data_IF_131173799010
#
_entry.id   IF_131173799010
#
_cell.length_a   1.000
_cell.length_b   1.000
_cell.length_c   1.000
_cell.angle_alpha   90.00
_cell.angle_beta   90.00
_cell.angle_gamma   90.00
#
_symmetry.space_group_name_H-M   'P 1'
#
loop_
_entity.id
_entity.type
_entity.pdbx_description
1 polymer ?
#
# COMPACT_ATOMS: atom_id res chain seq x y z
N UNK A 1 -8.09 9.55 -1.09
CA UNK A 1 -9.21 9.39 -0.78
C UNK A 1 -9.96 10.59 0.47
N UNK A 2 -9.40 10.36 1.58
CA UNK A 2 -10.07 11.19 2.88
C UNK A 2 -10.65 12.38 1.84
N UNK A 3 -9.97 13.04 1.33
CA UNK A 3 -9.86 14.51 0.69
C UNK A 3 -11.20 14.20 -0.07
N UNK A 4 -11.28 13.37 -0.77
CA UNK A 4 -12.58 13.38 -2.13
C UNK A 4 -13.76 12.84 -1.22
N UNK A 5 -13.96 12.18 -0.13
CA UNK A 5 -15.09 11.74 0.84
C UNK A 5 -15.05 13.38 1.83
N UNK A 6 -14.15 13.99 1.66
CA UNK A 6 -14.79 15.36 2.12
C UNK A 6 -15.30 16.32 1.37
N UNK A 7 -15.14 15.92 0.30
CA UNK A 7 -15.40 16.82 -1.42
C UNK A 7 -16.85 16.35 -1.38
N UNK A 8 -17.16 15.12 -1.75
CA UNK A 8 -18.42 14.60 -1.84
C UNK A 8 -19.25 14.99 -0.53
N UNK A 9 -18.92 14.43 0.84
CA UNK A 9 -19.77 14.82 1.85
C UNK A 9 -20.26 16.43 2.16
N UNK A 10 -19.39 17.31 1.53
CA UNK A 10 -19.83 18.95 1.30
C UNK A 10 -20.93 19.15 0.14
N UNK A 11 -20.42 18.10 -1.13
CA UNK A 11 -21.97 18.45 -1.92
C UNK A 11 -23.31 17.94 -1.87
N UNK A 12 -22.77 16.89 -0.80
CA UNK A 12 -23.74 15.83 -0.87
C UNK A 12 -24.35 16.37 0.68
N UNK A 13 -24.22 17.65 1.34
CA UNK A 13 -24.97 17.83 2.57
C UNK A 13 -24.61 16.71 4.20
N UNK A 14 -23.54 15.64 3.52
CA UNK A 14 -23.44 14.71 4.44
C UNK A 14 -22.24 14.62 5.34
N UNK A 15 -22.22 16.27 5.68
CA UNK A 15 -20.93 16.61 6.55
C UNK A 15 -21.01 15.75 7.60
N UNK A 16 -22.19 15.39 8.56
CA UNK A 16 -21.90 14.71 9.52
C UNK A 16 -21.46 13.66 10.02
N UNK A 17 -21.81 13.09 8.49
CA UNK A 17 -21.41 11.03 8.21
C UNK A 17 -20.14 11.24 8.15
N UNK A 18 -19.28 12.54 7.29
CA UNK A 18 -18.04 11.97 7.51
C UNK A 18 -17.21 12.76 8.75
N UNK A 19 -18.14 13.63 9.16
CA UNK A 19 -17.46 13.99 11.27
C UNK A 19 -17.43 12.56 11.42
N UNK A 20 -18.29 11.98 10.96
CA UNK A 20 -18.77 10.36 12.32
C UNK A 20 -16.94 9.93 11.84
N UNK A 21 -16.82 9.29 10.67
CA UNK A 21 -16.26 8.57 9.92
C UNK A 21 -14.54 9.13 10.39
N UNK A 22 -14.04 10.47 10.24
CA UNK A 22 -13.11 10.85 11.03
C UNK A 22 -12.95 10.88 12.30
N UNK A 23 -14.22 11.06 13.28
CA UNK A 23 -13.78 10.73 14.56
C UNK A 23 -13.51 9.27 15.15
N UNK A 24 -14.26 8.09 14.22
CA UNK A 24 -13.98 6.62 14.23
C UNK A 24 -12.60 6.45 13.70
N UNK A 25 -11.88 6.85 12.84
CA UNK A 25 -10.85 6.84 12.01
C UNK A 25 -9.62 7.04 13.80
N UNK A 26 -9.67 8.27 14.44
CA UNK A 26 -8.92 8.95 15.48
C UNK A 26 -9.06 7.77 16.66
N UNK A 27 -10.35 7.70 16.94
CA UNK A 27 -10.48 6.86 18.38
C UNK A 27 -9.99 5.80 18.08
N UNK A 28 -10.62 4.76 17.18
CA UNK A 28 -10.07 3.65 16.86
C UNK A 28 -8.76 3.17 16.59
N UNK A 29 -7.83 3.65 15.95
CA UNK A 29 -6.82 4.06 15.84
C UNK A 29 -5.80 4.05 17.74
N UNK A 30 -5.98 4.86 18.21
CA UNK A 30 -5.46 4.91 19.83
C UNK A 30 -5.88 3.82 20.28
N UNK A 31 -7.26 3.72 20.49
CA UNK A 31 -7.70 1.97 21.48
C UNK A 31 -7.16 1.05 20.85
N UNK A 32 -7.11 0.77 19.63
CA UNK A 32 -6.31 -0.47 19.27
C UNK A 32 -5.02 -0.52 19.61
N UNK A 33 -4.22 0.40 19.39
CA UNK A 33 -2.89 0.60 19.65
C UNK A 33 -2.78 0.44 21.52
N UNK A 34 -3.19 0.78 22.29
CA UNK A 34 -3.30 1.24 23.58
C UNK A 34 -3.62 -0.20 23.80
N UNK A 35 -5.10 -0.91 23.38
CA UNK A 35 -5.66 -2.38 24.09
C UNK A 35 -4.53 -3.53 23.59
N UNK A 36 -4.01 -3.25 22.18
CA UNK A 36 -3.11 -4.71 21.56
C UNK A 36 -1.24 -4.08 22.68
N UNK A 37 -1.29 -2.96 22.88
CA UNK A 37 0.09 -2.70 23.73
C UNK A 37 1.18 -3.02 21.69
N UNK A 38 0.21 -1.75 20.95
CA UNK A 38 1.43 -1.88 19.69
C UNK A 38 2.00 -0.44 19.72
N UNK A 39 3.45 -1.30 19.45
CA UNK A 39 4.54 -0.18 19.02
C UNK A 39 4.39 0.88 17.83
N UNK A 40 3.67 0.27 17.12
CA UNK A 40 3.26 0.92 15.55
C UNK A 40 2.07 1.55 15.53
N UNK A 41 1.69 2.29 14.65
CA UNK A 41 0.81 3.00 14.02
C UNK A 41 -0.81 2.27 13.60
N UNK A 42 -1.60 2.19 14.23
CA UNK A 42 -2.57 1.69 13.27
C UNK A 42 -3.37 2.79 12.33
N UNK A 43 -3.33 2.36 11.14
CA UNK A 43 -3.93 3.64 10.41
C UNK A 43 -5.50 2.58 9.09
N UNK A 44 -6.11 3.55 8.98
CA UNK A 44 -7.68 3.26 8.28
C UNK A 44 -7.07 2.74 6.61
N UNK A 45 -7.26 1.70 6.60
CA UNK A 45 -7.03 1.39 5.41
C UNK A 45 -7.68 1.71 3.85
N UNK A 46 -7.40 1.49 2.53
CA UNK A 46 -8.10 2.57 1.84
C UNK A 46 -9.95 2.38 1.55
N UNK A 47 -10.01 0.99 2.19
CA UNK A 47 -11.52 0.87 2.10
C UNK A 47 -12.33 1.64 3.26
N UNK A 48 -11.33 2.13 4.15
CA UNK A 48 -12.63 2.80 5.30
C UNK A 48 -13.32 4.10 4.68
N UNK A 49 -12.48 4.50 3.54
CA UNK A 49 -13.08 5.94 2.82
C UNK A 49 -13.38 5.50 1.33
N UNK A 50 -13.54 4.36 1.11
CA UNK A 50 -13.73 4.01 -0.65
C UNK A 50 -14.97 3.71 -0.30
N UNK A 51 -15.35 2.99 0.90
CA UNK A 51 -16.95 2.33 1.01
C UNK A 51 -17.91 3.72 1.31
N UNK A 52 -17.38 4.85 1.55
CA UNK A 52 -18.16 6.02 1.85
C UNK A 52 -18.18 6.82 0.60
N UNK A 53 -17.32 6.86 -0.27
CA UNK A 53 -17.00 7.66 -1.43
C UNK A 53 -18.01 6.75 -2.65
N UNK A 54 -17.99 5.58 -2.39
CA UNK A 54 -18.94 4.95 -3.33
C UNK A 54 -19.98 5.05 -3.19
N UNK A 55 -20.58 4.89 -1.40
CA UNK A 55 -22.22 5.48 -0.98
C UNK A 55 -22.45 6.82 -1.56
N UNK A 56 -21.77 7.73 -1.03
CA UNK A 56 -21.61 9.20 -1.64
C UNK A 56 -22.18 9.65 -3.61
N UNK A 57 -21.70 8.41 -4.08
CA UNK A 57 -21.83 8.26 -5.62
C UNK A 57 -23.01 7.43 -5.96
N UNK A 58 -23.31 7.07 -4.76
CA UNK A 58 -25.01 6.02 -5.10
C UNK A 58 -24.47 4.48 -5.37
N UNK A 59 -23.67 4.06 -5.82
CA UNK A 59 -23.23 2.81 -5.98
C UNK A 59 -23.70 1.68 -4.99
N UNK A 60 -24.48 1.18 -4.98
CA UNK A 60 -25.27 -0.55 -4.46
C UNK A 60 -23.72 -1.11 -3.87
N UNK A 61 -24.04 -1.45 -2.32
CA UNK A 61 -22.73 -2.19 -1.44
C UNK A 61 -22.56 -3.26 -2.09
N UNK A 62 -23.26 -4.14 -3.17
CA UNK A 62 -22.83 -5.15 -3.63
C UNK A 62 -21.80 -5.15 -5.03
N UNK A 63 -21.97 -3.96 -5.15
CA UNK A 63 -20.92 -3.40 -6.66
C UNK A 63 -19.41 -2.85 -5.73
N UNK A 64 -19.21 -2.65 -4.18
CA UNK A 64 -18.22 -2.84 -3.86
C UNK A 64 -17.03 -3.26 -3.92
N UNK A 65 -17.20 -4.33 -3.37
CA UNK A 65 -16.29 -5.70 -3.89
C UNK A 65 -15.70 -5.85 -5.30
N UNK A 66 -16.92 -6.08 -6.39
CA UNK A 66 -17.03 -5.92 -7.77
C UNK A 66 -16.04 -5.13 -8.49
N UNK A 67 -15.85 -3.97 -7.63
CA UNK A 67 -15.44 -2.74 -8.50
C UNK A 67 -14.07 -2.60 -7.67
N UNK A 68 -13.46 -3.39 -7.11
CA UNK A 68 -12.32 -3.57 -6.55
C UNK A 68 -11.63 -4.49 -7.20
N UNK A 69 -12.09 -5.72 -7.33
CA UNK A 69 -11.78 -6.94 -8.57
C UNK A 69 -11.77 -6.20 -9.90
N UNK A 70 -12.38 -5.50 -10.29
CA UNK A 70 -12.32 -5.04 -11.58
C UNK A 70 -10.74 -3.85 -11.42
N UNK A 71 -10.98 -3.29 -10.67
CA UNK A 71 -9.70 -2.11 -10.99
C UNK A 71 -8.38 -3.04 -10.58
N UNK A 72 -8.24 -4.67 -10.30
CA UNK A 72 -7.18 -5.43 -9.94
C UNK A 72 -6.95 -5.86 -11.42
N UNK A 73 -7.73 -6.38 -12.21
CA UNK A 73 -7.71 -7.41 -13.63
C UNK A 73 -6.67 -6.93 -13.91
N UNK A 74 -6.06 -5.08 -14.15
CA UNK A 74 -5.16 -4.96 -14.99
C UNK A 74 -3.92 -5.84 -14.51
N UNK A 75 -3.50 -5.38 -12.84
CA UNK A 75 -2.41 -6.13 -12.51
C UNK A 75 -2.43 -7.78 -12.28
N UNK A 76 -3.47 -8.21 -12.29
CA UNK A 76 -3.40 -9.98 -12.58
C UNK A 76 -2.97 -10.57 -13.79
N UNK A 77 -3.68 -9.64 -14.86
CA UNK A 77 -3.14 -10.05 -15.86
C UNK A 77 -1.81 -10.19 -15.93
N UNK A 78 -1.29 -8.84 -15.65
CA UNK A 78 -0.06 -9.02 -15.92
C UNK A 78 1.29 -9.56 -14.77
N UNK A 79 0.72 -9.91 -13.81
CA UNK A 79 1.39 -10.91 -13.24
C UNK A 79 0.98 -12.54 -13.69
N UNK A 80 -0.01 -12.25 -14.27
CA UNK A 80 -0.11 -13.60 -15.10
C UNK A 80 0.38 -13.90 -16.46
N UNK A 81 0.59 -13.12 -16.98
CA UNK A 81 1.05 -13.15 -18.18
C UNK A 81 2.66 -13.25 -17.66
N UNK A 82 3.62 -12.58 -16.57
CA UNK A 82 4.87 -12.74 -16.04
C UNK A 82 5.22 -14.33 -15.69
N UNK A 83 3.75 -14.77 -14.83
CA UNK A 83 4.23 -16.05 -14.55
C UNK A 83 4.56 -17.07 -15.80
N UNK A 84 3.41 -17.19 -16.48
CA UNK A 84 3.31 -17.85 -17.95
C UNK A 84 4.21 -17.64 -18.75
N UNK A 85 5.06 -16.36 -19.06
CA UNK A 85 6.33 -16.00 -19.88
C UNK A 85 7.56 -16.54 -18.81
N UNK A 86 7.72 -16.40 -17.55
CA UNK A 86 8.74 -16.99 -16.93
C UNK A 86 8.58 -18.56 -16.66
N UNK A 87 7.32 -19.25 -16.81
CA UNK A 87 7.30 -20.65 -16.12
C UNK A 87 7.74 -20.96 -15.07
N UNK A 88 7.55 -19.67 -14.29
CA UNK A 88 7.51 -20.03 -12.55
C UNK A 88 7.30 -21.23 -12.12
N UNK A 89 8.37 -21.21 -11.18
CA UNK A 89 7.52 -22.48 -10.04
C UNK A 89 7.07 -21.77 -8.71
N UNK A 90 5.97 -21.92 -8.59
CA UNK A 90 4.99 -21.49 -7.03
C UNK A 90 6.56 -21.21 -6.04
N UNK A 91 6.09 -19.81 -6.03
CA UNK A 91 7.57 -18.81 -4.79
C UNK A 91 6.73 -19.04 -3.81
N UNK A 92 6.96 -20.11 -2.64
CA UNK A 92 7.33 -20.30 -1.22
C UNK A 92 7.60 -19.07 -0.51
N UNK A 93 6.95 -17.69 -0.30
CA UNK A 93 8.63 -17.25 0.25
C UNK A 93 8.76 -17.65 1.83
N UNK A 94 9.71 -17.96 2.33
CA UNK A 94 10.17 -18.45 3.66
C UNK A 94 11.07 -17.30 3.38
N UNK A 95 11.53 -16.42 3.64
CA UNK A 95 12.84 -15.72 3.71
C UNK A 95 13.26 -15.01 5.21
N UNK A 96 14.76 -15.35 5.59
CA UNK A 96 14.84 -14.95 6.64
C UNK A 96 16.40 -13.77 5.86
N UNK A 97 16.13 -12.90 6.51
CA UNK A 97 17.14 -11.71 7.14
C UNK A 97 18.58 -12.28 7.36
N UNK A 98 19.59 -12.26 6.16
CA UNK A 98 21.04 -12.77 6.96
C UNK A 98 22.00 -11.82 7.04
N UNK A 99 21.63 -10.64 6.53
CA UNK A 99 22.68 -9.47 6.30
C UNK A 99 22.46 -9.19 7.79
N UNK A 100 23.79 -8.25 7.96
CA UNK A 100 23.93 -7.48 8.96
C UNK A 100 23.01 -6.19 9.35
N UNK A 101 22.70 -6.26 10.74
CA UNK A 101 21.34 -5.25 11.19
C UNK A 101 22.11 -3.69 10.81
N UNK A 102 21.51 -2.66 10.44
CA UNK A 102 22.12 -1.61 10.09
C UNK A 102 20.87 -0.31 10.38
N UNK A 103 21.40 0.59 10.60
CA UNK A 103 20.46 1.70 11.56
C UNK A 103 19.95 2.42 10.04
N UNK A 104 18.79 2.62 10.33
CA UNK A 104 18.04 3.60 9.07
C UNK A 104 18.84 5.12 8.93
N UNK A 105 19.24 4.89 7.89
CA UNK A 105 20.03 6.58 7.51
C UNK A 105 19.02 7.34 6.32
N UNK A 106 18.62 8.61 6.96
CA UNK A 106 17.61 9.21 6.46
C UNK A 106 18.24 9.57 4.54
N UNK A 107 17.34 10.53 3.79
CA UNK A 107 17.48 10.09 2.68
C UNK A 107 19.06 11.25 2.38
N UNK A 108 18.70 12.17 2.89
CA UNK A 108 20.06 13.11 3.43
C UNK A 108 21.06 12.78 3.52
N UNK A 109 21.75 11.66 4.29
CA UNK A 109 22.38 11.28 4.88
C UNK A 109 23.22 10.09 3.94
N UNK A 110 22.67 9.69 3.24
CA UNK A 110 23.03 8.50 2.16
C UNK A 110 23.66 9.11 1.20
N UNK A 111 25.29 8.55 1.56
CA UNK A 111 26.29 8.66 0.16
C UNK A 111 26.00 8.35 -1.04
N UNK A 112 26.00 9.23 -2.04
CA UNK A 112 25.78 8.28 -3.62
C UNK A 112 26.37 7.47 -3.99
N UNK A 113 27.53 7.10 -3.57
CA UNK A 113 28.29 5.86 -3.59
C UNK A 113 27.76 4.59 -2.76
N UNK A 114 26.58 3.82 -3.07
CA UNK A 114 26.18 2.59 -2.53
C UNK A 114 27.54 1.42 -2.85
N UNK A 115 28.54 0.94 -1.71
CA UNK A 115 29.08 0.09 -2.10
C UNK A 115 28.41 -1.13 -2.52
N UNK A 116 27.19 -1.22 -2.22
CA UNK A 116 26.37 -2.53 -2.52
C UNK A 116 26.59 -2.75 -4.12
N UNK A 117 26.18 -1.52 -4.57
CA UNK A 117 25.83 -1.47 -6.35
C UNK A 117 27.28 -2.15 -6.95
N UNK A 118 28.36 -1.51 -6.72
CA UNK A 118 29.65 -2.43 -6.96
C UNK A 118 29.91 -3.93 -7.04
N UNK A 119 29.99 -4.50 -5.34
CA UNK A 119 30.08 -5.51 -4.96
C UNK A 119 28.78 -6.56 -4.90
N UNK A 120 27.93 -6.47 -4.95
CA UNK A 120 26.63 -6.58 -6.19
C UNK A 120 26.60 -6.93 -7.30
N UNK A 121 27.26 -6.23 -8.08
CA UNK A 121 27.25 -5.90 -9.88
C UNK A 121 28.52 -7.64 -10.08
N UNK A 122 29.36 -7.16 -9.33
CA UNK A 122 30.99 -8.04 -9.88
C UNK A 122 30.54 -9.63 -9.56
N UNK A 123 29.45 -9.69 -8.08
CA UNK A 123 28.95 -11.32 -7.76
C UNK A 123 28.08 -11.75 -8.62
N UNK A 124 27.23 -11.32 -8.89
CA UNK A 124 26.39 -11.28 -9.79
C UNK A 124 26.54 -11.37 -11.29
N UNK A 125 27.45 -10.55 -11.63
CA UNK A 125 27.65 -10.30 -13.52
C UNK A 125 26.50 -9.48 -13.85
N UNK A 126 25.91 -8.76 -13.06
CA UNK A 126 25.08 -7.56 -13.10
C UNK A 126 25.75 -6.49 -14.04
N UNK A 127 25.45 -6.51 -16.05
CA UNK A 127 25.75 -5.71 -16.61
C UNK A 127 25.25 -4.09 -16.18
N UNK A 128 25.81 -3.25 -15.80
CA UNK A 128 25.15 -1.71 -15.38
C UNK A 128 24.40 -1.51 -16.97
N UNK A 129 23.10 -1.50 -16.83
CA UNK A 129 22.26 -0.41 -17.83
C UNK A 129 22.62 0.93 -17.66
N UNK A 130 23.75 1.17 -18.39
CA UNK A 130 23.82 2.65 -18.47
C UNK A 130 23.45 3.06 -19.93
N UNK A 131 22.58 3.66 -19.95
CA UNK A 131 21.89 4.44 -20.94
C UNK A 131 21.26 3.80 -21.72
N UNK A 132 19.78 3.66 -21.95
CA UNK A 132 19.04 3.71 -23.25
C UNK A 132 18.29 5.04 -23.28
#
# INVERSE_FOLDING_TARGET
>A
LKRYAKFLAEEKEKTREFALYEKVEEIAGELIMHKRKLFKPVCANVDFYSGFVYTMLGIPRELFTPIFAISRMAGWSAHRLEELVNAGKIIRPAYRYVGHHRPYLEVEDREEQNPFTEEYQRKYKIKSIKNA
#
